data_IF_649650195450
#
_entry.id   IF_649650195450
#
_cell.length_a   1.000
_cell.length_b   1.000
_cell.length_c   1.000
_cell.angle_alpha   90.00
_cell.angle_beta   90.00
_cell.angle_gamma   90.00
#
_symmetry.space_group_name_H-M   'P 1'
#
loop_
_entity.id
_entity.type
_entity.pdbx_description
1 polymer ?
#
# COMPACT_ATOMS: atom_id res chain seq x y z
N UNK A 1 19.10 38.04 50.12
CA UNK A 1 18.89 36.84 49.72
C UNK A 1 18.08 37.37 48.62
N UNK A 2 19.01 36.62 47.33
CA UNK A 2 18.81 36.69 46.05
C UNK A 2 17.89 36.12 45.66
N UNK A 3 16.93 35.82 44.54
CA UNK A 3 16.08 35.01 44.48
C UNK A 3 17.03 33.88 43.60
N UNK A 4 16.17 32.61 43.92
CA UNK A 4 16.74 31.12 43.32
C UNK A 4 16.01 31.25 42.16
N UNK A 5 17.84 31.25 41.10
CA UNK A 5 17.39 31.11 39.41
C UNK A 5 17.00 28.94 39.90
N UNK A 6 15.56 29.55 39.42
CA UNK A 6 14.84 28.14 39.43
C UNK A 6 15.57 27.51 37.65
N UNK A 7 17.09 26.69 37.73
CA UNK A 7 17.37 25.84 37.03
C UNK A 7 16.59 25.29 36.57
N UNK A 8 16.07 25.28 35.48
CA UNK A 8 15.30 24.77 34.30
C UNK A 8 15.79 23.13 33.88
N UNK A 9 15.51 22.26 34.25
CA UNK A 9 16.79 21.02 34.50
C UNK A 9 16.45 20.74 33.42
N UNK A 10 17.05 20.33 32.54
CA UNK A 10 17.64 19.33 31.19
C UNK A 10 17.01 18.21 30.90
N UNK A 11 16.24 18.12 30.24
CA UNK A 11 15.58 16.75 29.74
C UNK A 11 16.67 15.91 28.98
N UNK A 12 16.53 15.02 29.49
CA UNK A 12 17.39 13.49 29.09
C UNK A 12 17.18 13.02 28.32
N UNK A 13 17.99 12.43 27.81
CA UNK A 13 18.46 11.50 26.90
C UNK A 13 17.02 10.93 26.15
N UNK A 14 16.52 9.92 26.97
CA UNK A 14 15.59 8.93 26.88
C UNK A 14 13.93 10.53 26.89
N UNK A 15 14.18 11.16 27.47
CA UNK A 15 12.89 12.14 27.11
C UNK A 15 13.15 12.96 25.63
N UNK A 16 14.16 13.27 25.57
CA UNK A 16 15.01 14.06 24.33
C UNK A 16 14.41 12.53 23.19
N UNK A 17 14.68 11.73 22.85
CA UNK A 17 14.59 10.78 21.86
C UNK A 17 12.96 10.65 21.99
N UNK A 18 12.17 10.37 22.79
CA UNK A 18 10.97 10.20 23.09
C UNK A 18 10.23 11.53 22.11
N UNK A 19 10.56 13.13 22.81
CA UNK A 19 10.00 13.85 22.04
C UNK A 19 9.89 14.08 20.50
N UNK A 20 11.40 13.56 20.35
CA UNK A 20 11.60 13.91 18.55
C UNK A 20 10.76 12.92 18.23
N UNK A 21 11.36 11.22 18.77
CA UNK A 21 9.76 10.42 17.94
C UNK A 21 8.27 10.75 17.70
N UNK A 22 8.35 11.70 18.89
CA UNK A 22 6.43 12.16 18.64
C UNK A 22 6.28 12.70 17.47
N UNK A 23 7.70 14.01 17.74
CA UNK A 23 6.95 14.82 16.61
C UNK A 23 7.80 14.41 15.33
N UNK A 24 8.55 13.05 14.76
CA UNK A 24 8.09 12.82 13.87
C UNK A 24 6.95 12.38 12.85
N UNK A 25 5.45 12.16 14.02
CA UNK A 25 4.61 11.45 13.49
C UNK A 25 3.34 12.77 13.01
N UNK A 26 2.06 12.47 12.70
CA UNK A 26 0.50 13.51 13.30
C UNK A 26 0.71 13.97 14.40
N UNK A 27 0.03 15.07 15.02
CA UNK A 27 -0.20 14.92 15.84
C UNK A 27 -2.14 14.36 16.20
N UNK A 28 -1.75 13.98 17.42
CA UNK A 28 -3.57 13.66 17.72
C UNK A 28 -3.03 11.45 18.16
N UNK A 29 -4.24 10.77 17.61
CA UNK A 29 -4.62 9.59 17.94
C UNK A 29 -3.37 8.61 17.04
N UNK A 30 -2.86 8.20 17.63
CA UNK A 30 -1.83 6.83 16.79
C UNK A 30 -2.20 5.94 16.32
N UNK A 31 -2.10 5.70 14.66
CA UNK A 31 -2.84 4.75 13.83
C UNK A 31 -2.34 3.62 13.83
N UNK A 32 -2.69 2.80 14.04
CA UNK A 32 -1.92 1.30 14.16
C UNK A 32 -3.02 0.40 12.74
N UNK A 33 -2.04 1.03 11.49
CA UNK A 33 -2.96 0.09 10.27
C UNK A 33 -2.88 -1.18 10.09
N UNK A 34 -1.89 -1.75 10.89
CA UNK A 34 -1.91 -3.30 10.52
C UNK A 34 -2.61 -4.37 11.65
N UNK A 35 -2.52 -3.56 12.90
CA UNK A 35 -3.98 -4.12 13.50
C UNK A 35 -5.46 -3.99 13.16
N UNK A 36 -5.75 -2.86 12.44
CA UNK A 36 -7.00 -2.56 12.09
C UNK A 36 -7.20 -3.23 10.83
N UNK A 37 -6.01 -3.49 10.00
CA UNK A 37 -6.20 -4.75 9.21
C UNK A 37 -6.45 -5.81 9.44
N UNK A 38 -5.66 -6.55 10.43
CA UNK A 38 -6.01 -7.89 11.38
C UNK A 38 -7.61 -8.22 11.35
N UNK A 39 -7.77 -6.93 12.46
CA UNK A 39 -9.26 -7.16 13.10
C UNK A 39 -9.95 -7.01 11.68
N UNK A 40 -10.32 -6.47 10.59
CA UNK A 40 -10.79 -6.34 9.17
C UNK A 40 -10.80 -8.00 8.90
N UNK A 41 -9.40 -8.13 8.86
CA UNK A 41 -9.72 -9.71 8.11
C UNK A 41 -10.03 -10.97 9.13
N UNK A 42 -10.41 -10.91 10.35
CA UNK A 42 -10.93 -11.62 11.61
C UNK A 42 -12.47 -11.43 11.41
N UNK A 43 -12.91 -9.83 11.44
CA UNK A 43 -14.19 -10.22 11.13
C UNK A 43 -14.41 -10.11 9.38
N UNK A 44 -14.12 -10.34 8.23
CA UNK A 44 -14.17 -10.79 7.43
C UNK A 44 -14.19 -12.17 6.86
N UNK A 45 -13.53 -13.09 7.51
CA UNK A 45 -13.71 -14.11 7.20
C UNK A 45 -14.93 -14.88 7.67
N UNK A 46 -15.89 -14.41 8.82
CA UNK A 46 -17.21 -14.87 9.05
C UNK A 46 -17.89 -13.99 8.11
N UNK A 47 -17.78 -13.53 7.57
CA UNK A 47 -18.87 -13.22 6.62
C UNK A 47 -19.02 -13.94 4.95
N UNK A 48 -19.84 -13.74 4.18
CA UNK A 48 -20.17 -14.43 3.21
C UNK A 48 -19.29 -13.87 2.37
N UNK A 49 -18.37 -14.44 1.28
CA UNK A 49 -17.87 -13.94 0.39
C UNK A 49 -18.36 -13.93 -1.06
N UNK A 50 -18.26 -12.98 -1.93
CA UNK A 50 -18.75 -12.96 -3.48
C UNK A 50 -17.74 -13.81 -3.83
N UNK A 51 -18.39 -14.06 -4.90
CA UNK A 51 -17.08 -14.56 -6.41
C UNK A 51 -16.65 -13.57 -6.96
N UNK A 52 -15.42 -13.68 -7.17
CA UNK A 52 -14.94 -12.90 -7.56
C UNK A 52 -14.47 -13.37 -9.35
N UNK A 53 -15.11 -13.36 -10.27
CA UNK A 53 -15.14 -13.49 -11.10
C UNK A 53 -13.89 -13.12 -11.99
N UNK A 54 -12.78 -13.55 -13.01
CA UNK A 54 -12.52 -13.23 -13.95
C UNK A 54 -12.49 -11.92 -14.20
N UNK A 55 -11.43 -10.43 -15.20
CA UNK A 55 -12.16 -9.41 -15.51
C UNK A 55 -12.19 -9.67 -17.03
N UNK A 56 -12.93 -9.19 -17.94
CA UNK A 56 -13.31 -9.34 -19.38
C UNK A 56 -12.39 -8.64 -19.97
N UNK A 57 -11.65 -9.65 -20.82
CA UNK A 57 -10.31 -9.34 -21.83
C UNK A 57 -10.45 -8.47 -22.93
N UNK A 58 -10.35 -7.03 -22.64
CA UNK A 58 -10.28 -5.88 -23.96
C UNK A 58 -9.39 -6.22 -24.74
N UNK A 59 -9.25 -6.14 -25.96
CA UNK A 59 -7.96 -6.58 -26.96
C UNK A 59 -7.76 -4.63 -27.64
N UNK A 60 -6.41 -4.36 -27.51
CA UNK A 60 -5.57 -3.01 -27.75
C UNK A 60 -4.60 -3.85 -28.27
N UNK A 61 -4.08 -2.94 -29.68
CA UNK A 61 -2.93 -3.65 -30.53
C UNK A 61 -2.06 -3.01 -29.86
N UNK A 62 -1.57 -1.92 -28.99
CA UNK A 62 -0.48 -1.56 -28.37
C UNK A 62 -0.17 -2.90 -26.59
N UNK A 63 -0.68 -4.09 -26.67
CA UNK A 63 -0.82 -4.61 -26.02
C UNK A 63 -0.83 -6.37 -26.51
N UNK A 64 -0.79 -6.41 -27.35
CA UNK A 64 -0.58 -7.65 -28.69
C UNK A 64 0.87 -8.09 -27.95
N UNK A 65 0.99 -9.12 -27.74
CA UNK A 65 1.66 -10.08 -27.21
C UNK A 65 1.87 -10.13 -25.60
N UNK A 66 1.00 -9.06 -25.04
CA UNK A 66 1.23 -9.52 -23.57
C UNK A 66 0.45 -10.56 -23.41
N UNK A 67 1.02 -11.29 -22.24
CA UNK A 67 0.48 -12.46 -21.23
C UNK A 67 -0.15 -12.11 -20.25
N UNK A 68 -0.85 -12.74 -19.70
CA UNK A 68 -1.85 -12.71 -18.55
C UNK A 68 -1.28 -12.87 -17.19
N UNK A 69 -0.92 -12.40 -16.29
CA UNK A 69 -0.78 -12.37 -15.16
C UNK A 69 -1.28 -14.09 -14.60
N UNK A 70 -0.52 -14.86 -14.27
CA UNK A 70 -1.23 -15.51 -12.85
C UNK A 70 -1.15 -15.61 -11.81
N UNK A 71 -2.46 -14.80 -11.17
CA UNK A 71 -2.47 -14.51 -10.05
C UNK A 71 -3.29 -15.57 -8.85
N UNK A 72 -3.12 -17.07 -9.25
CA UNK A 72 -3.03 -17.73 -8.28
C UNK A 72 -2.75 -17.66 -6.83
N UNK A 73 -3.12 -17.62 -5.83
CA UNK A 73 -2.96 -17.10 -4.16
C UNK A 73 -1.73 -18.21 -3.97
N UNK A 74 -0.56 -17.42 -3.89
CA UNK A 74 0.83 -17.88 -3.07
C UNK A 74 1.09 -18.27 -1.38
N UNK A 75 1.50 -18.57 -1.52
CA UNK A 75 1.74 -18.79 0.39
C UNK A 75 2.88 -17.23 0.44
N UNK A 76 1.87 -17.15 1.77
CA UNK A 76 2.30 -15.97 2.52
C UNK A 76 4.11 -15.48 2.72
N UNK A 77 4.20 -14.78 3.00
CA UNK A 77 5.50 -13.99 2.89
C UNK A 77 6.26 -14.59 4.12
N UNK A 78 7.61 -15.26 3.97
CA UNK A 78 8.60 -15.36 4.95
C UNK A 78 8.44 -14.64 6.52
N UNK A 79 7.89 -14.89 7.53
CA UNK A 79 8.72 -14.32 8.46
C UNK A 79 9.99 -14.86 9.28
N UNK A 80 10.83 -16.27 9.04
CA UNK A 80 11.71 -16.94 9.53
C UNK A 80 13.29 -16.44 8.47
N UNK A 81 13.12 -15.73 7.66
CA UNK A 81 14.19 -15.34 7.24
C UNK A 81 13.99 -13.62 6.83
N UNK A 82 15.35 -13.49 5.85
CA UNK A 82 15.05 -12.08 5.66
C UNK A 82 14.42 -12.15 4.04
N UNK A 83 13.66 -11.11 4.18
CA UNK A 83 13.22 -10.89 2.31
C UNK A 83 14.11 -10.51 1.59
N UNK A 84 14.01 -10.42 0.16
CA UNK A 84 14.56 -10.32 -1.28
C UNK A 84 13.50 -9.69 -1.94
N UNK A 85 13.74 -7.72 -1.69
CA UNK A 85 12.41 -7.25 -2.58
C UNK A 85 12.84 -6.74 -3.65
N UNK A 86 11.83 -6.64 -4.61
CA UNK A 86 12.09 -5.74 -5.87
C UNK A 86 11.14 -4.88 -6.25
N UNK A 87 11.71 -3.34 -6.64
CA UNK A 87 10.89 -2.74 -6.69
C UNK A 87 10.66 -1.90 -8.10
N UNK A 88 9.88 -2.13 -9.36
CA UNK A 88 9.82 -1.40 -10.53
C UNK A 88 9.02 -0.09 -10.55
N UNK A 89 9.78 0.90 -11.00
CA UNK A 89 9.28 1.97 -10.66
C UNK A 89 9.02 2.48 -8.88
N UNK A 90 10.28 2.69 -9.05
CA UNK A 90 10.63 2.19 -7.17
C UNK A 90 9.94 3.59 -6.71
N UNK A 91 10.27 4.93 -7.31
CA UNK A 91 10.09 6.14 -6.73
C UNK A 91 10.82 6.39 -5.47
N UNK A 92 10.06 6.66 -4.20
CA UNK A 92 10.88 7.12 -3.04
C UNK A 92 10.78 5.84 -2.03
N UNK A 93 10.73 4.70 -2.24
CA UNK A 93 10.97 3.64 -1.77
C UNK A 93 9.69 3.09 -0.70
N UNK A 94 8.35 3.28 -0.69
CA UNK A 94 7.19 3.35 -0.18
C UNK A 94 7.09 1.45 0.28
N UNK A 95 7.42 0.93 -0.61
CA UNK A 95 7.06 -0.69 -0.63
C UNK A 95 7.99 -1.16 0.03
N UNK A 96 9.35 -1.22 0.37
CA UNK A 96 10.76 -1.18 1.41
C UNK A 96 10.29 -0.65 3.17
N UNK A 97 9.51 0.56 2.91
CA UNK A 97 9.23 1.20 4.04
C UNK A 97 7.93 0.41 4.70
N UNK A 98 7.05 0.04 4.00
CA UNK A 98 6.01 -0.61 4.53
C UNK A 98 6.75 -2.18 5.02
N UNK A 99 7.28 -2.79 4.20
CA UNK A 99 7.63 -4.18 4.52
C UNK A 99 8.78 -4.25 5.98
N UNK A 100 9.55 -3.28 6.35
CA UNK A 100 10.23 -2.76 7.00
C UNK A 100 9.57 -2.40 8.63
N UNK A 101 8.47 -1.44 8.59
CA UNK A 101 7.39 -1.49 9.09
C UNK A 101 6.06 -2.08 9.86
N UNK A 102 6.15 -3.11 8.85
CA UNK A 102 5.03 -4.46 9.16
C UNK A 102 6.39 -5.22 10.62
N UNK A 103 7.44 -5.34 10.25
CA UNK A 103 8.05 -5.83 11.29
C UNK A 103 9.04 -6.91 10.21
N UNK A 104 8.79 -7.30 8.99
CA UNK A 104 9.56 -8.08 8.11
C UNK A 104 11.49 -7.72 8.25
N UNK A 105 12.07 -8.90 8.47
CA UNK A 105 13.31 -8.37 7.93
C UNK A 105 13.82 -8.63 6.65
N UNK A 106 14.49 -7.69 6.34
CA UNK A 106 15.17 -7.08 4.51
C UNK A 106 16.40 -7.74 4.76
N UNK A 107 16.79 -8.76 3.50
CA UNK A 107 18.04 -8.78 3.38
C UNK A 107 18.26 -8.37 1.69
N UNK A 108 17.79 -8.02 1.17
CA UNK A 108 18.29 -7.53 0.19
C UNK A 108 16.74 -6.41 -0.80
N UNK A 109 17.21 -5.25 -1.20
CA UNK A 109 16.26 -4.23 -2.17
C UNK A 109 16.85 -4.39 -3.11
N UNK A 110 16.17 -4.41 -3.95
CA UNK A 110 16.26 -4.23 -5.72
C UNK A 110 15.54 -3.34 -6.66
N UNK A 111 15.64 -2.26 -6.72
CA UNK A 111 14.99 -0.85 -7.05
C UNK A 111 15.79 -0.74 -9.08
N UNK A 112 14.51 -0.85 -10.04
CA UNK A 112 14.88 0.11 -10.98
C UNK A 112 13.77 1.91 -10.97
N UNK A 113 14.61 2.75 -11.50
CA UNK A 113 13.88 3.72 -11.28
C UNK A 113 14.60 4.40 -11.95
N UNK A 114 14.19 5.10 -13.37
CA UNK A 114 15.04 5.97 -14.07
C UNK A 114 15.15 7.36 -13.42
N UNK A 115 14.10 8.15 -12.80
CA UNK A 115 14.60 9.27 -12.38
C UNK A 115 15.44 9.54 -10.69
N UNK A 116 16.58 10.07 -11.68
CA UNK A 116 17.87 10.28 -10.00
C UNK A 116 17.16 10.68 -9.11
N UNK A 117 16.41 12.06 -9.13
CA UNK A 117 15.51 12.61 -7.96
C UNK A 117 14.82 11.77 -6.96
N UNK A 118 14.46 10.70 -7.61
CA UNK A 118 13.81 9.66 -6.69
C UNK A 118 14.81 8.80 -6.17
N UNK A 119 15.69 8.30 -6.84
CA UNK A 119 16.68 6.76 -6.34
C UNK A 119 17.60 8.10 -5.30
N UNK A 120 18.08 9.27 -4.88
CA UNK A 120 18.49 9.91 -4.19
C UNK A 120 17.17 10.16 -2.79
N UNK A 121 15.98 9.74 -3.34
CA UNK A 121 15.27 9.81 -2.25
C UNK A 121 15.34 8.64 -1.51
N UNK A 122 15.03 7.82 -2.61
CA UNK A 122 15.10 6.06 -1.78
C UNK A 122 16.15 5.74 -1.25
N UNK A 123 17.66 6.15 -1.69
CA UNK A 123 18.49 5.74 -1.21
C UNK A 123 18.48 6.26 0.47
N UNK A 124 18.04 7.93 0.44
CA UNK A 124 17.88 8.45 1.64
C UNK A 124 17.57 7.64 2.96
N UNK A 125 15.72 7.55 1.99
CA UNK A 125 14.64 6.48 2.89
C UNK A 125 15.54 5.08 3.30
N UNK A 126 16.00 4.41 2.90
CA UNK A 126 16.74 3.17 3.27
C UNK A 126 17.32 3.40 4.19
N UNK A 127 18.61 4.34 4.20
CA UNK A 127 19.53 4.85 5.31
C UNK A 127 18.51 5.44 6.43
N UNK A 128 18.20 6.02 6.51
CA UNK A 128 16.89 6.06 7.44
C UNK A 128 15.81 5.00 8.43
N UNK A 129 15.69 3.55 7.54
CA UNK A 129 15.12 2.42 7.83
C UNK A 129 16.20 2.08 8.91
N UNK A 130 17.44 2.08 8.02
CA UNK A 130 18.58 1.21 8.93
C UNK A 130 18.92 1.78 10.08
N UNK A 131 18.59 2.92 9.96
CA UNK A 131 18.58 3.49 11.69
C UNK A 131 17.32 3.23 12.82
N UNK A 132 16.38 3.37 11.88
CA UNK A 132 14.94 3.18 12.65
C UNK A 132 15.18 1.74 13.02
N UNK A 133 15.30 0.70 12.34
CA UNK A 133 15.03 -0.55 12.42
C UNK A 133 16.47 -1.36 12.41
N UNK A 134 17.42 -1.20 13.06
CA UNK A 134 18.90 -2.40 12.30
C UNK A 134 18.61 -3.54 12.62
N UNK A 135 18.02 -4.08 13.65
CA UNK A 135 17.60 -5.43 13.36
C UNK A 135 17.04 -6.23 12.40
N UNK A 136 16.34 -5.14 11.53
CA UNK A 136 15.12 -6.13 10.41
C UNK A 136 15.80 -5.37 9.25
N UNK A 137 16.74 -4.33 8.94
CA UNK A 137 17.42 -3.76 7.95
C UNK A 137 18.77 -3.21 7.81
N UNK A 138 19.90 -4.01 7.37
CA UNK A 138 20.95 -3.81 7.98
C UNK A 138 21.80 -3.09 6.78
N UNK A 139 22.59 -2.25 6.86
CA UNK A 139 23.16 -1.28 5.57
C UNK A 139 23.22 -2.19 4.02
N UNK A 140 23.60 -3.26 4.45
CA UNK A 140 24.16 -4.31 3.58
C UNK A 140 22.61 -4.43 2.12
N UNK A 141 21.56 -4.33 3.23
CA UNK A 141 20.59 -4.41 2.59
C UNK A 141 19.95 -4.14 1.30
N UNK A 142 20.38 -2.70 1.28
CA UNK A 142 20.41 -1.67 0.60
C UNK A 142 21.99 -1.04 -0.70
N UNK A 143 22.86 -1.82 -0.17
CA UNK A 143 23.88 -1.86 -0.66
C UNK A 143 24.28 -1.47 -2.64
N UNK A 144 23.16 -2.62 -3.25
CA UNK A 144 23.22 -2.30 -4.36
C UNK A 144 21.94 -1.90 -4.87
N UNK A 145 21.17 -1.17 -4.01
CA UNK A 145 19.46 -0.79 -4.44
C UNK A 145 19.18 -0.58 -5.97
N UNK A 146 20.18 0.48 -6.64
CA UNK A 146 19.94 0.59 -7.75
C UNK A 146 20.87 0.42 -8.46
N UNK A 147 21.96 -0.79 -8.46
CA UNK A 147 22.66 -1.52 -9.09
C UNK A 147 22.65 -2.87 -10.01
N UNK A 148 21.63 -3.36 -9.06
CA UNK A 148 21.76 -5.07 -9.45
C UNK A 148 20.36 -4.83 -10.96
N UNK A 149 20.13 -4.22 -11.16
CA UNK A 149 19.12 -3.87 -12.56
C UNK A 149 19.41 -2.90 -12.91
N UNK A 150 18.98 -2.85 -14.54
CA UNK A 150 18.99 -1.12 -15.49
C UNK A 150 18.04 -0.34 -14.72
N UNK A 151 18.36 0.88 -14.55
CA UNK A 151 17.29 2.17 -14.37
C UNK A 151 16.29 2.25 -15.22
N UNK A 152 16.23 1.76 -16.46
CA UNK A 152 15.36 2.05 -17.12
C UNK A 152 14.77 0.31 -17.24
N UNK A 153 13.48 0.23 -17.17
CA UNK A 153 12.41 -0.91 -17.14
C UNK A 153 12.72 -1.40 -18.84
N UNK A 154 12.42 -0.50 -19.77
CA UNK A 154 13.01 -1.34 -21.29
C UNK A 154 14.25 -1.92 -21.27
N UNK A 155 15.39 -1.56 -20.46
CA UNK A 155 16.34 -2.53 -20.57
C UNK A 155 16.48 -3.54 -19.85
N UNK A 156 15.73 -4.28 -18.89
CA UNK A 156 15.91 -5.19 -18.03
C UNK A 156 15.80 -6.20 -19.14
N UNK A 157 16.21 -7.16 -18.83
CA UNK A 157 16.52 -8.54 -19.95
C UNK A 157 16.37 -9.85 -19.26
N UNK A 158 16.11 -10.53 -19.96
CA UNK A 158 15.38 -12.04 -18.97
C UNK A 158 17.23 -12.52 -18.33
N UNK A 159 18.32 -12.29 -18.81
CA UNK A 159 19.18 -12.55 -18.16
C UNK A 159 19.73 -11.64 -16.88
N UNK A 160 19.38 -10.10 -17.18
CA UNK A 160 19.44 -9.61 -15.83
C UNK A 160 18.41 -10.24 -14.18
N UNK A 161 17.31 -10.55 -14.84
CA UNK A 161 16.38 -11.57 -13.74
C UNK A 161 16.67 -12.64 -13.57
N UNK A 162 17.18 -13.35 -14.36
CA UNK A 162 17.99 -14.67 -14.06
C UNK A 162 19.12 -14.80 -13.14
N UNK A 163 19.91 -13.60 -13.48
CA UNK A 163 20.87 -13.30 -12.69
C UNK A 163 20.36 -12.96 -11.13
N UNK A 164 19.31 -12.00 -10.89
CA UNK A 164 18.51 -11.79 -9.69
C UNK A 164 18.90 -13.31 -8.53
N UNK A 165 17.66 -14.26 -9.88
CA UNK A 165 17.61 -15.22 -9.06
C UNK A 165 15.87 -14.91 -8.06
N UNK A 166 15.33 -16.18 -7.07
CA UNK A 166 14.59 -15.89 -6.78
C UNK A 166 13.92 -15.09 -5.55
N UNK A 167 13.10 -14.02 -5.94
CA UNK A 167 12.72 -12.60 -4.96
C UNK A 167 11.75 -13.07 -4.75
N UNK A 168 11.48 -12.57 -3.48
CA UNK A 168 9.99 -12.66 -1.87
C UNK A 168 8.94 -12.11 -2.54
N UNK A 169 9.23 -11.00 -2.65
CA UNK A 169 8.01 -9.79 -3.22
C UNK A 169 8.56 -8.49 -4.53
N UNK A 170 7.79 -8.40 -5.55
CA UNK A 170 7.60 -7.79 -6.33
C UNK A 170 6.95 -6.11 -5.82
N UNK A 171 6.92 -5.31 -5.94
CA UNK A 171 6.61 -4.35 -5.96
C UNK A 171 6.44 -3.36 -6.87
N UNK A 172 5.12 -2.74 -7.94
CA UNK A 172 5.46 -2.20 -8.69
C UNK A 172 3.85 -0.85 -9.13
N UNK A 173 4.57 0.10 -9.28
CA UNK A 173 3.26 1.01 -9.57
C UNK A 173 3.42 2.10 -10.94
N UNK A 174 3.54 1.79 -11.82
CA UNK A 174 3.79 2.08 -13.13
C UNK A 174 3.03 3.42 -13.31
N UNK A 175 3.79 4.73 -14.45
CA UNK A 175 3.12 5.31 -14.43
C UNK A 175 1.72 5.92 -15.11
N UNK A 176 1.36 7.05 -14.25
CA UNK A 176 -0.18 7.15 -14.69
C UNK A 176 -0.44 8.63 -15.43
N UNK A 177 0.30 8.94 -15.81
CA UNK A 177 0.27 10.54 -16.69
C UNK A 177 -0.66 9.96 -17.78
N UNK A 178 -0.75 9.35 -18.59
CA UNK A 178 -1.59 8.87 -19.68
C UNK A 178 -2.65 9.14 -18.94
N UNK A 179 -3.48 7.92 -18.24
CA UNK A 179 -4.56 8.07 -17.75
C UNK A 179 -4.73 8.72 -16.39
N UNK A 180 -4.26 9.60 -15.74
CA UNK A 180 -4.84 10.69 -15.09
C UNK A 180 -5.86 11.64 -15.51
N UNK A 181 -6.31 12.38 -14.69
CA UNK A 181 -7.42 13.64 -15.26
C UNK A 181 -6.61 15.37 -14.90
N UNK A 182 -5.32 14.81 -14.37
CA UNK A 182 -4.25 15.87 -14.18
C UNK A 182 -3.54 15.69 -15.04
N UNK A 183 -3.06 14.85 -16.06
CA UNK A 183 -2.51 14.27 -17.33
C UNK A 183 -2.85 14.66 -18.72
N UNK A 184 -2.52 13.67 -19.31
CA UNK A 184 -2.87 13.52 -20.61
C UNK A 184 -3.75 12.94 -21.09
N UNK A 185 -4.86 11.98 -20.46
CA UNK A 185 -5.75 11.40 -20.73
C UNK A 185 -5.87 10.51 -22.12
N UNK A 186 -4.31 10.22 -22.56
CA UNK A 186 -4.45 9.27 -23.58
C UNK A 186 -4.47 7.84 -23.49
N UNK A 187 -4.45 7.73 -22.06
CA UNK A 187 -4.21 6.37 -21.26
C UNK A 187 -2.95 5.53 -21.90
N UNK A 188 -2.95 4.04 -22.35
CA UNK A 188 -1.46 3.26 -22.69
C UNK A 188 -1.22 3.86 -23.88
N UNK A 189 -1.66 5.08 -24.65
CA UNK A 189 -0.74 5.70 -25.89
C UNK A 189 0.26 6.96 -25.24
N UNK A 190 0.11 7.45 -24.13
CA UNK A 190 0.97 8.29 -23.78
C UNK A 190 2.47 7.21 -23.08
N UNK A 191 3.74 7.28 -23.83
CA UNK A 191 4.59 6.72 -23.68
C UNK A 191 4.94 6.01 -22.26
N UNK A 192 4.71 7.19 -21.22
CA UNK A 192 4.79 6.74 -19.69
C UNK A 192 3.94 5.77 -19.28
N UNK A 193 2.87 5.84 -19.31
CA UNK A 193 1.81 4.69 -19.28
C UNK A 193 1.37 3.81 -20.00
N UNK A 194 1.77 3.87 -21.45
CA UNK A 194 2.40 3.06 -21.98
C UNK A 194 3.52 1.87 -21.73
N UNK A 195 4.42 2.14 -20.81
CA UNK A 195 5.52 1.60 -20.20
C UNK A 195 4.93 0.06 -19.13
N UNK A 196 3.54 0.22 -19.11
CA UNK A 196 2.57 -1.14 -18.86
C UNK A 196 3.17 -2.37 -19.25
N UNK A 197 3.35 -2.50 -20.73
CA UNK A 197 4.08 -3.56 -21.22
C UNK A 197 5.47 -4.06 -20.85
N UNK A 198 6.46 -3.33 -20.77
CA UNK A 198 7.59 -3.34 -20.01
C UNK A 198 7.21 -4.19 -18.65
N UNK A 199 6.38 -3.02 -17.68
CA UNK A 199 5.97 -4.07 -16.94
C UNK A 199 5.38 -5.45 -16.69
N UNK A 200 4.63 -5.85 -17.85
CA UNK A 200 3.98 -7.39 -17.98
C UNK A 200 4.97 -8.45 -18.55
N UNK A 201 5.82 -7.71 -19.51
CA UNK A 201 6.86 -8.56 -20.15
C UNK A 201 7.72 -8.90 -18.73
N UNK A 202 8.44 -7.70 -17.97
CA UNK A 202 8.92 -8.34 -16.50
C UNK A 202 8.56 -9.45 -15.71
N UNK A 203 7.35 -9.07 -15.52
CA UNK A 203 6.45 -9.47 -14.29
C UNK A 203 6.12 -10.51 -14.87
N UNK A 204 6.04 -11.47 -16.22
CA UNK A 204 5.67 -12.09 -16.90
C UNK A 204 6.85 -13.43 -16.76
N UNK A 205 8.16 -12.54 -17.17
CA UNK A 205 9.26 -13.28 -17.12
C UNK A 205 9.59 -13.64 -16.29
N UNK A 206 9.86 -13.34 -14.62
CA UNK A 206 9.64 -13.51 -13.04
C UNK A 206 8.98 -14.21 -12.91
N UNK A 207 7.71 -14.74 -13.12
CA UNK A 207 6.89 -15.23 -12.94
C UNK A 207 7.17 -16.70 -13.45
N UNK A 208 7.49 -16.80 -14.86
CA UNK A 208 8.44 -18.38 -15.62
C UNK A 208 9.19 -18.56 -15.09
N UNK A 209 10.65 -17.66 -14.50
CA UNK A 209 11.61 -17.71 -13.87
C UNK A 209 11.44 -18.97 -12.57
N UNK A 210 10.63 -18.01 -11.37
CA UNK A 210 10.46 -18.25 -10.35
C UNK A 210 9.79 -20.02 -10.62
N UNK A 211 8.74 -20.48 -11.46
CA UNK A 211 8.38 -21.48 -11.63
C UNK A 211 9.10 -22.50 -12.01
N UNK A 212 10.31 -22.39 -13.09
CA UNK A 212 11.82 -23.21 -12.80
C UNK A 212 12.29 -23.42 -12.07
N UNK A 213 12.49 -22.42 -10.96
CA UNK A 213 13.17 -22.31 -10.07
C UNK A 213 12.68 -23.32 -8.82
N UNK A 214 10.77 -23.99 -9.00
CA UNK A 214 10.09 -23.84 -7.61
C UNK A 214 9.99 -23.13 -6.68
N UNK A 215 9.82 -22.06 -6.79
CA UNK A 215 9.52 -21.21 -5.98
C UNK A 215 8.71 -20.24 -6.40
N UNK A 216 7.59 -19.63 -4.94
CA UNK A 216 6.57 -18.90 -5.42
C UNK A 216 7.10 -17.09 -5.95
N UNK A 217 5.62 -16.69 -6.77
CA UNK A 217 6.19 -15.20 -7.14
C UNK A 217 5.48 -14.56 -6.70
N UNK A 218 5.79 -14.06 -5.54
CA UNK A 218 4.24 -12.65 -5.03
C UNK A 218 4.84 -11.44 -5.03
N UNK A 219 3.41 -10.56 -5.52
CA UNK A 219 3.54 -9.19 -6.39
C UNK A 219 2.14 -8.48 -5.37
N UNK A 220 2.86 -7.14 -6.05
CA UNK A 220 1.95 -6.32 -5.37
C UNK A 220 2.10 -5.22 -6.58
N UNK A 221 1.19 -4.70 -7.54
CA UNK A 221 0.88 -4.28 -8.52
C UNK A 221 0.12 -2.80 -7.96
N UNK A 222 0.35 -1.77 -8.38
CA UNK A 222 -0.72 -0.23 -8.20
C UNK A 222 -0.71 0.60 -9.61
N UNK A 223 -2.04 1.03 -9.87
CA UNK A 223 -2.25 2.12 -10.81
C UNK A 223 -3.59 3.00 -10.11
N UNK A 224 -3.88 3.98 -10.66
CA UNK A 224 -5.04 4.74 -10.80
C UNK A 224 -5.92 4.40 -10.84
N UNK A 225 -7.07 4.28 -10.21
CA UNK A 225 -8.59 3.41 -10.51
C UNK A 225 -9.43 4.22 -11.37
N UNK A 226 -8.79 3.60 -12.50
CA UNK A 226 -8.94 4.43 -13.90
C UNK A 226 -10.54 4.08 -14.57
N UNK A 227 -11.02 2.92 -14.08
CA UNK A 227 -12.29 2.64 -14.87
C UNK A 227 -13.30 2.80 -13.79
N UNK A 228 -13.24 3.85 -12.89
CA UNK A 228 -14.19 4.86 -12.71
C UNK A 228 -13.88 6.82 -13.50
N UNK A 229 -12.73 6.77 -14.23
CA UNK A 229 -12.64 7.94 -15.22
C UNK A 229 -14.16 7.83 -16.17
N UNK A 230 -14.18 9.56 -16.73
CA UNK A 230 -15.17 10.01 -17.01
C UNK A 230 -14.96 9.85 -19.16
N UNK A 231 -13.22 9.52 -19.19
CA UNK A 231 -12.99 9.42 -20.62
C UNK A 231 -13.16 8.13 -20.84
N UNK A 232 -13.68 7.73 -22.43
CA UNK A 232 -13.81 6.16 -22.66
C UNK A 232 -12.82 5.41 -22.73
N UNK A 233 -11.87 6.47 -23.75
CA UNK A 233 -10.59 6.01 -24.11
C UNK A 233 -9.66 5.42 -22.82
N UNK A 234 -9.34 6.12 -21.83
CA UNK A 234 -9.07 5.59 -20.43
C UNK A 234 -9.68 4.61 -19.81
N UNK A 235 -10.92 4.70 -19.69
CA UNK A 235 -11.46 3.14 -19.55
C UNK A 235 -11.09 2.07 -19.80
N UNK A 236 -11.37 1.51 -21.23
CA UNK A 236 -11.13 0.66 -22.50
C UNK A 236 -9.40 0.28 -22.12
N UNK A 237 -8.78 1.15 -21.96
CA UNK A 237 -7.11 1.24 -21.60
C UNK A 237 -6.68 0.68 -20.35
N UNK A 238 -7.93 0.97 -19.20
CA UNK A 238 -7.70 0.48 -17.87
C UNK A 238 -8.30 -1.27 -18.11
N UNK A 239 -9.23 -0.96 -18.67
CA UNK A 239 -10.11 -2.68 -18.74
C UNK A 239 -8.94 -3.70 -19.55
N UNK A 240 -8.38 -2.66 -20.69
CA UNK A 240 -7.51 -4.31 -20.92
C UNK A 240 -5.97 -3.97 -20.24
N UNK A 241 -5.84 -3.61 -19.75
CA UNK A 241 -4.77 -3.58 -18.91
C UNK A 241 -5.10 -4.76 -17.47
N UNK A 242 -6.61 -4.59 -16.79
CA UNK A 242 -7.08 -5.05 -15.80
C UNK A 242 -7.12 -6.37 -16.61
N UNK A 243 -7.51 -6.77 -17.30
CA UNK A 243 -7.42 -7.81 -18.29
C UNK A 243 -6.73 -8.73 -18.09
N UNK A 244 -5.53 -8.12 -18.35
CA UNK A 244 -3.53 -8.77 -18.28
C UNK A 244 -3.53 -9.27 -16.20
N UNK A 245 -4.07 -8.02 -15.64
CA UNK A 245 -3.58 -8.12 -14.31
C UNK A 245 -4.21 -9.00 -13.49
N UNK A 246 -5.74 -9.15 -13.77
CA UNK A 246 -6.38 -9.70 -12.89
C UNK A 246 -7.37 -8.85 -12.44
N UNK A 247 -8.34 -9.77 -11.03
CA UNK A 247 -9.32 -8.75 -10.16
C UNK A 247 -8.26 -8.09 -9.50
N UNK A 248 -9.18 -6.58 -9.48
CA UNK A 248 -8.53 -5.43 -8.64
C UNK A 248 -9.23 -5.61 -7.35
N UNK A 249 -8.50 -5.05 -6.55
CA UNK A 249 -9.16 -4.14 -5.47
C UNK A 249 -8.83 -2.92 -5.25
N UNK A 250 -10.28 -1.91 -5.26
CA UNK A 250 -10.18 -0.39 -5.43
C UNK A 250 -10.05 0.08 -4.13
N UNK A 251 -9.14 0.90 -3.29
CA UNK A 251 -9.17 1.81 -2.55
C UNK A 251 -8.92 2.93 -2.28
N UNK A 252 -9.56 3.87 -1.43
CA UNK A 252 -9.30 5.35 -1.54
C UNK A 252 -8.62 5.09 0.38
N UNK A 253 -6.74 5.34 0.27
CA UNK A 253 -6.00 5.61 1.33
C UNK A 253 -6.75 6.40 2.30
N UNK A 254 -7.41 7.05 2.28
CA UNK A 254 -8.50 7.90 3.56
C UNK A 254 -9.08 6.79 4.15
N UNK A 255 -10.19 5.89 3.55
CA UNK A 255 -10.09 4.60 4.29
C UNK A 255 -9.60 3.80 5.22
N UNK A 256 -8.34 4.08 5.03
CA UNK A 256 -7.05 3.35 5.65
C UNK A 256 -6.18 4.18 6.86
N UNK A 257 -6.97 5.52 7.25
CA UNK A 257 -6.20 6.38 8.24
C UNK A 257 -5.37 7.70 7.15
N UNK A 258 -4.96 7.80 5.70
CA UNK A 258 -4.35 8.88 5.69
C UNK A 258 -5.13 9.81 5.10
N UNK A 259 -5.07 10.97 5.75
CA UNK A 259 -5.17 12.15 5.78
C UNK A 259 -5.23 12.46 4.44
N UNK A 260 -5.69 12.26 3.42
CA UNK A 260 -5.72 12.19 1.86
C UNK A 260 -6.34 11.35 1.09
N UNK A 261 -6.93 11.80 0.01
CA UNK A 261 -7.84 11.04 -0.55
C UNK A 261 -6.90 10.66 -1.97
N UNK A 262 -7.10 8.87 -1.89
CA UNK A 262 -5.79 8.48 -2.71
C UNK A 262 -6.48 7.36 -3.21
N UNK A 263 -7.37 7.15 -4.17
CA UNK A 263 -8.48 6.07 -4.60
C UNK A 263 -7.53 5.94 -6.10
N UNK A 264 -6.99 4.21 -5.69
CA UNK A 264 -6.22 3.23 -6.09
C UNK A 264 -6.52 2.08 -6.80
N UNK A 265 -6.49 1.55 -7.70
CA UNK A 265 -6.34 -0.16 -8.12
C UNK A 265 -4.72 -0.66 -7.41
N UNK A 266 -5.37 -1.88 -7.12
CA UNK A 266 -4.17 -2.59 -6.05
C UNK A 266 -4.33 -4.16 -7.25
N UNK A 267 -3.76 -5.03 -7.28
CA UNK A 267 -3.62 -6.04 -8.00
C UNK A 267 -2.98 -6.85 -6.61
N UNK A 268 -3.03 -8.11 -6.77
CA UNK A 268 -1.79 -8.79 -5.39
C UNK A 268 -2.04 -10.79 -5.68
N UNK A 269 -1.33 -11.34 -5.67
CA UNK A 269 -1.51 -12.92 -5.35
C UNK A 269 -1.38 -13.49 -3.86
N UNK A 270 -1.15 -12.73 -3.33
CA UNK A 270 -0.74 -12.62 -2.15
C UNK A 270 -1.75 -13.21 -0.96
N UNK A 271 -2.96 -12.91 -1.70
CA UNK A 271 -4.40 -13.20 -1.14
C UNK A 271 -5.16 -13.52 -1.75
N UNK A 272 -6.47 -13.64 -2.11
CA UNK A 272 -7.68 -14.09 -3.00
C UNK A 272 -8.17 -12.14 -2.84
N UNK A 273 -8.80 -12.25 -4.04
CA UNK A 273 -9.31 -11.01 -4.03
C UNK A 273 -11.32 -10.93 -3.28
N UNK A 274 -11.32 -12.14 -3.34
CA UNK A 274 -13.03 -11.87 -2.21
C UNK A 274 -13.11 -11.86 -0.71
N UNK A 275 -11.50 -12.24 -0.72
CA UNK A 275 -10.99 -12.06 0.99
C UNK A 275 -11.15 -10.57 1.12
N UNK A 276 -9.82 -9.63 0.21
CA UNK A 276 -9.46 -8.56 0.22
C UNK A 276 -10.76 -7.43 0.58
N UNK A 277 -11.50 -7.68 -0.65
CA UNK A 277 -12.54 -6.64 -1.11
C UNK A 277 -13.72 -7.07 0.44
N UNK A 278 -14.03 -7.90 0.72
CA UNK A 278 -14.91 -8.50 2.11
C UNK A 278 -14.12 -7.80 3.49
N UNK A 279 -12.38 -7.89 3.26
CA UNK A 279 -11.65 -7.30 4.59
C UNK A 279 -11.79 -5.79 4.71
N UNK A 280 -11.58 -5.14 3.27
CA UNK A 280 -11.99 -3.65 2.67
C UNK A 280 -13.46 -3.14 3.51
N UNK A 281 -14.34 -3.80 3.47
CA UNK A 281 -15.78 -3.54 3.47
C UNK A 281 -15.73 -3.56 5.36
N UNK A 282 -15.34 -4.45 5.93
CA UNK A 282 -15.01 -4.47 6.97
C UNK A 282 -13.97 -3.40 7.65
N UNK A 283 -13.51 -2.82 7.06
CA UNK A 283 -12.40 -1.86 8.01
C UNK A 283 -13.14 -0.69 8.18
N UNK A 284 -12.48 -0.03 9.58
CA UNK A 284 -13.28 1.04 10.32
C UNK A 284 -12.19 2.15 9.82
N UNK A 285 -12.15 3.02 9.02
CA UNK A 285 -11.38 4.25 9.68
C UNK A 285 -11.34 4.70 11.35
N UNK A 286 -10.24 4.74 12.12
CA UNK A 286 -10.38 5.41 13.39
C UNK A 286 -11.09 6.90 13.30
N UNK A 287 -11.63 6.67 14.35
CA UNK A 287 -12.61 8.18 14.90
C UNK A 287 -11.11 9.19 15.22
N UNK A 288 -11.12 10.53 15.16
CA UNK A 288 -9.99 11.67 15.61
C UNK A 288 -9.13 11.79 14.82
N UNK A 289 -8.90 11.39 13.69
CA UNK A 289 -7.99 11.67 12.31
C UNK A 289 -8.04 12.72 11.33
N UNK A 290 -7.84 13.86 11.57
CA UNK A 290 -8.11 14.90 10.97
C UNK A 290 -6.90 15.69 10.28
N UNK A 291 -6.87 16.73 9.45
CA UNK A 291 -5.65 17.19 8.32
C UNK A 291 -5.21 18.37 9.33
N UNK A 292 -5.65 18.93 10.39
CA UNK A 292 -5.30 20.44 11.07
C UNK A 292 -4.20 19.50 12.03
N UNK A 293 -4.38 18.44 11.99
CA UNK A 293 -2.67 17.30 12.65
C UNK A 293 -1.79 17.37 11.96
N UNK A 294 -1.67 17.23 10.59
CA UNK A 294 -0.39 17.03 9.78
C UNK A 294 -0.09 18.61 9.37
N UNK A 295 -0.91 19.36 9.52
CA UNK A 295 -0.29 20.94 8.84
C UNK A 295 0.52 21.42 9.92
N UNK A 296 1.41 22.49 9.09
CA UNK A 296 2.19 23.26 9.98
C UNK A 296 1.32 24.43 10.51
N UNK A 297 2.05 25.18 11.14
CA UNK A 297 1.92 26.53 12.28
C UNK A 297 1.25 27.39 11.11
N UNK A 298 -0.15 28.33 11.96
CA UNK A 298 -0.63 28.92 10.87
C UNK A 298 -1.26 28.89 9.65
N UNK A 299 -1.60 27.35 9.41
CA UNK A 299 -2.21 27.02 8.25
C UNK A 299 -3.13 25.46 8.37
N UNK A 300 -4.44 25.89 7.64
CA UNK A 300 -5.60 25.92 8.09
C UNK A 300 -6.14 25.28 6.45
N UNK A 301 -7.17 24.25 6.87
CA UNK A 301 -7.91 23.60 5.22
C UNK A 301 -9.48 23.95 5.79
N UNK A 302 -9.74 24.14 4.50
CA UNK A 302 -11.08 24.38 4.41
C UNK A 302 -11.87 23.36 4.96
N UNK A 303 -13.19 23.84 5.95
CA UNK A 303 -14.18 22.79 6.30
C UNK A 303 -14.66 21.96 4.87
N UNK A 304 -15.13 20.85 4.68
CA UNK A 304 -15.62 19.83 3.94
C UNK A 304 -16.67 20.56 3.10
N UNK A 305 -17.36 21.26 2.40
CA UNK A 305 -19.32 21.24 1.81
C UNK A 305 -19.95 20.21 1.94
N UNK A 306 -19.15 18.86 1.39
CA UNK A 306 -20.10 17.54 1.76
C UNK A 306 -19.28 16.56 1.82
N UNK A 307 -20.24 15.63 1.92
CA UNK A 307 -19.60 13.95 2.59
C UNK A 307 -19.04 13.41 1.76
N UNK A 308 -18.62 13.66 0.54
CA UNK A 308 -18.19 12.64 -0.65
C UNK A 308 -18.88 12.10 -1.58
N UNK A 309 -18.62 11.52 -2.30
CA UNK A 309 -18.87 10.87 -3.31
C UNK A 309 -18.28 9.27 -3.60
N UNK A 310 -19.15 8.56 -3.64
CA UNK A 310 -18.45 6.95 -4.48
C UNK A 310 -18.11 7.10 -5.87
N UNK A 311 -16.63 6.99 -5.80
CA UNK A 311 -15.42 5.55 -5.08
C UNK A 311 -14.83 5.83 -4.25
N UNK A 312 -15.12 7.14 -3.84
CA UNK A 312 -14.12 7.77 -2.55
C UNK A 312 -14.78 7.52 -1.45
N UNK A 313 -13.87 7.21 -0.26
CA UNK A 313 -14.20 6.99 1.40
C UNK A 313 -15.04 8.10 1.62
N UNK A 314 -16.40 7.91 2.36
CA UNK A 314 -17.19 8.71 2.42
C UNK A 314 -16.45 9.02 4.46
N UNK A 315 -15.54 10.08 4.30
CA UNK A 315 -14.90 10.29 5.73
C UNK A 315 -15.11 11.76 5.87
N UNK A 316 -15.98 12.48 5.31
CA UNK A 316 -15.97 13.99 5.63
C UNK A 316 -17.33 14.21 5.75
N UNK A 317 -17.15 15.02 7.29
CA UNK A 317 -18.91 15.31 7.37
C UNK A 317 -18.83 16.86 7.11
N UNK A 318 -20.12 17.16 6.45
CA UNK A 318 -20.14 18.94 6.92
C UNK A 318 -20.01 19.90 7.71
N UNK A 319 -19.12 20.89 7.31
CA UNK A 319 -19.10 22.06 8.30
C UNK A 319 -17.96 21.78 9.39
N UNK A 320 -17.73 20.04 9.54
CA UNK A 320 -16.63 20.02 10.65
C UNK A 320 -15.13 20.41 9.79
N UNK A 321 -14.33 19.68 10.91
CA UNK A 321 -13.03 19.97 10.96
C UNK A 321 -12.29 18.97 9.66
N UNK A 322 -11.94 19.07 8.67
CA UNK A 322 -11.48 18.19 7.02
C UNK A 322 -10.67 17.10 7.91
N UNK A 323 -11.15 15.84 7.33
CA UNK A 323 -10.86 14.38 7.72
C UNK A 323 -9.40 13.96 6.59
N UNK A 324 -9.67 14.55 5.12
CA UNK A 324 -8.98 13.80 3.79
C UNK A 324 -8.62 15.46 3.47
N UNK A 325 -7.57 15.76 2.97
CA UNK A 325 -7.12 16.19 1.67
C UNK A 325 -7.38 15.76 0.46
N UNK A 326 -7.58 16.51 -0.88
CA UNK A 326 -7.81 16.33 -1.99
C UNK A 326 -6.69 15.24 -2.51
N UNK A 327 -6.28 14.63 -3.14
CA UNK A 327 -5.19 13.56 -4.28
C UNK A 327 -4.17 14.57 -4.66
N UNK A 328 -3.16 14.07 -3.83
CA UNK A 328 -1.95 14.99 -4.16
C UNK A 328 -1.19 14.46 -5.64
N UNK A 329 -1.11 15.55 -6.40
CA UNK A 329 -0.81 15.44 -8.00
C UNK A 329 0.77 16.16 -7.86
N UNK A 330 1.33 15.75 -8.98
CA UNK A 330 2.83 15.97 -9.40
C UNK A 330 3.02 17.57 -9.25
N UNK A 331 2.40 17.79 -10.09
CA UNK A 331 2.56 19.49 -10.54
C UNK A 331 1.73 20.33 -9.46
N UNK A 332 2.59 21.57 -9.26
CA UNK A 332 2.07 22.58 -8.58
C UNK A 332 0.07 23.65 -9.45
N UNK A 333 -0.10 23.78 -8.70
CA UNK A 333 -1.52 24.39 -8.69
C UNK A 333 -2.72 24.00 -9.38
N UNK A 334 -2.56 22.52 -9.01
CA UNK A 334 -3.74 21.84 -9.57
C UNK A 334 -5.13 22.23 -8.60
N UNK A 335 -6.18 22.55 -9.62
CA UNK A 335 -7.66 22.28 -9.36
C UNK A 335 -7.68 22.62 -8.01
N UNK A 336 -7.77 20.96 -7.65
CA UNK A 336 -7.80 20.93 -5.93
C UNK A 336 -6.98 21.47 -4.85
N UNK A 337 -5.97 22.39 -5.40
CA UNK A 337 -5.70 23.07 -4.11
C UNK A 337 -5.37 24.15 -4.67
N UNK A 338 -6.43 25.41 -5.73
CA UNK A 338 -6.35 26.50 -6.43
C UNK A 338 -7.69 26.96 -5.80
N UNK A 339 -8.04 27.99 -5.68
CA UNK A 339 -9.18 29.16 -5.03
C UNK A 339 -10.14 28.60 -5.24
N UNK A 340 -10.72 27.93 -6.23
CA UNK A 340 -12.07 27.33 -6.88
C UNK A 340 -11.84 26.08 -6.32
N UNK A 341 -10.91 25.43 -6.10
CA UNK A 341 -10.70 23.89 -5.37
C UNK A 341 -11.48 23.72 -3.88
N UNK A 342 -11.96 22.62 -3.52
CA UNK A 342 -11.69 22.54 -2.02
C UNK A 342 -10.33 22.04 -1.10
N UNK A 343 -9.56 22.05 -1.80
CA UNK A 343 -8.37 21.86 -1.02
C UNK A 343 -7.08 22.66 -0.37
N UNK A 344 -7.71 24.03 -1.10
CA UNK A 344 -6.38 24.76 -0.54
C UNK A 344 -6.33 24.90 0.86
N UNK A 345 -5.06 25.59 1.08
CA UNK A 345 -5.00 25.88 2.43
C UNK A 345 -4.49 27.42 2.92
N UNK A 346 -5.33 27.32 3.70
CA UNK A 346 -4.80 29.43 4.20
C UNK A 346 -3.92 29.06 5.12
N UNK A 347 -2.70 30.05 4.54
CA UNK A 347 -1.57 30.04 5.31
C UNK A 347 -1.38 31.40 5.98
N UNK A 348 -1.26 31.52 7.59
CA UNK A 348 -1.00 32.74 7.91
C UNK A 348 -0.09 32.64 8.80
N UNK A 349 1.02 33.84 8.39
CA UNK A 349 2.31 34.11 8.88
C UNK A 349 2.53 34.10 9.93
N UNK A 350 3.69 34.89 10.66
CA UNK A 350 4.11 35.36 12.22
C UNK A 350 3.72 37.02 12.22
N UNK A 351 3.85 37.47 10.98
CA UNK A 351 3.18 38.95 10.72
C UNK A 351 1.91 39.15 10.80
N UNK A 352 0.84 38.10 10.75
CA UNK A 352 -0.34 37.66 10.62
C UNK A 352 -0.78 38.03 9.34
N UNK A 353 0.02 37.85 8.03
CA UNK A 353 -0.06 37.93 6.88
C UNK A 353 -0.86 36.66 6.28
N UNK A 354 -2.06 36.85 5.40
CA UNK A 354 -2.46 35.71 4.85
C UNK A 354 -2.58 35.15 3.41
N UNK A 355 -1.96 34.39 3.21
CA UNK A 355 -1.54 33.39 1.86
C UNK A 355 -2.43 31.97 1.39
N UNK A 356 -2.32 32.06 0.16
CA UNK A 356 -3.40 30.51 0.00
C UNK A 356 -2.08 29.82 -0.63
N UNK A 357 -2.22 28.11 -0.21
CA UNK A 357 -1.14 27.32 -0.97
C UNK A 357 -1.49 26.05 -1.04
N UNK A 358 -1.04 24.82 -1.29
CA UNK A 358 -0.88 23.23 -1.66
C UNK A 358 -0.47 23.15 -0.38
N UNK A 359 -0.49 22.01 0.43
CA UNK A 359 0.54 20.94 1.62
C UNK A 359 1.88 21.09 1.08
N UNK A 360 2.55 21.40 1.84
CA UNK A 360 4.03 21.16 1.94
C UNK A 360 4.60 19.55 1.76
N UNK A 361 5.80 19.24 1.02
CA UNK A 361 6.67 17.79 1.17
C UNK A 361 5.97 16.90 2.35
N UNK A 362 6.35 17.91 3.72
CA UNK A 362 5.92 17.25 4.34
C UNK A 362 4.69 16.96 4.94
N UNK A 363 4.06 18.19 4.52
CA UNK A 363 2.49 18.03 5.33
C UNK A 363 1.97 16.60 4.32
N UNK A 364 2.55 16.71 3.02
CA UNK A 364 2.22 15.40 1.75
C UNK A 364 3.30 13.67 2.81
N UNK A 365 3.84 14.53 3.13
CA UNK A 365 4.74 12.91 4.13
C UNK A 365 3.56 12.33 4.80
N UNK A 366 3.04 13.11 5.98
CA UNK A 366 2.42 12.74 7.26
C UNK A 366 0.84 12.83 7.06
N UNK A 367 0.42 12.85 5.82
CA UNK A 367 -0.86 12.99 5.66
C UNK A 367 -0.99 11.08 4.86
N UNK A 368 0.37 10.76 4.16
CA UNK A 368 0.43 9.50 3.56
C UNK A 368 1.01 8.35 4.28
N UNK A 369 0.95 9.00 5.82
CA UNK A 369 1.55 8.16 6.92
C UNK A 369 3.06 8.19 6.62
N UNK A 370 3.73 8.51 6.00
CA UNK A 370 5.22 8.91 6.09
C UNK A 370 5.30 9.62 7.19
N UNK A 371 6.98 9.65 7.83
CA UNK A 371 7.16 10.46 9.25
C UNK A 371 7.59 11.66 8.37
N UNK A 372 7.72 12.62 9.51
CA UNK A 372 8.29 14.29 9.13
C UNK A 372 9.65 14.15 8.89
N UNK A 373 9.76 14.43 7.44
CA UNK A 373 11.15 14.34 6.93
C UNK A 373 12.20 13.07 6.31
N UNK A 374 11.25 11.93 6.48
CA UNK A 374 11.49 11.26 5.68
C UNK A 374 11.95 10.79 4.32
N UNK A 375 11.18 11.56 3.58
CA UNK A 375 11.44 12.42 1.77
C UNK A 375 12.24 13.52 1.56
N UNK A 376 12.95 13.81 2.84
CA UNK A 376 13.60 14.92 2.76
C UNK A 376 15.01 14.72 2.73
N UNK A 377 15.65 14.13 1.32
CA UNK A 377 16.93 13.95 1.30
C UNK A 377 17.89 15.11 0.83
N UNK A 378 19.21 15.24 1.48
CA UNK A 378 19.55 16.84 0.91
C UNK A 378 20.27 16.72 -0.61
N UNK A 379 19.59 18.36 -0.73
CA UNK A 379 19.87 18.59 -1.84
C UNK A 379 18.25 18.55 -2.54
N UNK A 380 17.25 17.82 -2.36
CA UNK A 380 16.59 17.94 -3.23
C UNK A 380 15.26 19.11 -2.87
N UNK A 381 14.82 19.95 -3.86
CA UNK A 381 14.24 20.80 -3.87
C UNK A 381 12.47 20.56 -2.88
N UNK A 382 12.17 21.41 -2.10
CA UNK A 382 10.60 21.57 -1.84
C UNK A 382 9.56 20.67 -2.74
N UNK A 383 9.95 21.66 -3.82
CA UNK A 383 8.92 21.47 -4.92
C UNK A 383 9.20 19.82 -5.69
N UNK A 384 10.46 19.35 -5.99
CA UNK A 384 10.88 17.98 -6.50
C UNK A 384 10.39 16.84 -5.25
N UNK A 385 10.37 17.29 -3.97
CA UNK A 385 9.82 16.31 -3.15
C UNK A 385 8.41 16.13 -3.29
N UNK A 386 7.60 17.73 -3.18
CA UNK A 386 5.93 17.39 -3.30
C UNK A 386 5.79 16.45 -4.57
N UNK A 387 6.54 16.64 -5.70
CA UNK A 387 6.19 16.27 -7.15
C UNK A 387 6.45 14.81 -6.95
N UNK A 388 7.87 14.04 -6.41
CA UNK A 388 7.70 12.76 -5.67
C UNK A 388 6.35 12.17 -5.11
N UNK A 389 6.33 12.55 -3.82
CA UNK A 389 5.16 12.28 -2.99
C UNK A 389 3.77 12.82 -3.59
N UNK A 390 3.41 13.34 -4.92
CA UNK A 390 2.42 13.51 -5.91
C UNK A 390 2.26 12.40 -6.54
N UNK A 391 3.63 11.22 -6.71
CA UNK A 391 3.44 10.02 -7.62
C UNK A 391 3.80 8.68 -6.57
N UNK A 392 4.20 8.97 -5.44
CA UNK A 392 4.16 7.60 -4.26
C UNK A 392 3.23 6.78 -4.19
N UNK A 393 3.33 5.63 -4.04
CA UNK A 393 2.41 5.17 -3.10
C UNK A 393 1.96 5.09 -2.03
N UNK A 394 0.58 5.36 -1.53
CA UNK A 394 0.17 5.90 -0.02
C UNK A 394 0.92 4.72 0.91
N UNK A 395 1.53 4.91 1.94
CA UNK A 395 2.02 3.95 3.20
C UNK A 395 1.33 3.57 3.98
N UNK A 396 0.26 3.86 4.12
CA UNK A 396 -0.86 3.26 4.72
C UNK A 396 -1.41 2.34 4.01
N UNK A 397 -2.01 2.27 2.73
CA UNK A 397 -2.65 1.52 2.28
C UNK A 397 -1.71 0.19 1.49
N UNK A 398 -0.33 0.94 1.40
CA UNK A 398 0.46 -0.46 1.44
C UNK A 398 0.98 -1.47 2.61
N UNK A 399 0.83 -0.71 3.94
CA UNK A 399 0.76 -1.33 4.92
C UNK A 399 -0.52 -2.38 5.32
N UNK A 400 -1.50 -1.81 5.31
CA UNK A 400 -2.69 -2.38 5.28
C UNK A 400 -2.74 -3.43 3.99
N UNK A 401 -2.32 -3.54 3.10
CA UNK A 401 -3.18 -4.41 1.93
C UNK A 401 -1.67 -5.53 2.73
N UNK A 402 -0.56 -5.41 2.64
CA UNK A 402 0.60 -6.24 3.06
C UNK A 402 0.07 -7.14 4.52
N UNK A 403 -0.25 -6.18 5.06
CA UNK A 403 -0.77 -6.96 7.03
C UNK A 403 -2.07 -7.85 6.85
N UNK A 404 -2.92 -7.43 5.96
CA UNK A 404 -4.27 -7.86 5.06
C UNK A 404 -3.95 -9.09 5.08
N UNK A 405 -3.00 -9.44 3.90
CA UNK A 405 -2.64 -10.49 3.01
C UNK A 405 -1.67 -11.87 4.27
N UNK A 406 -0.95 -10.96 5.25
CA UNK A 406 -0.32 -11.69 6.29
C UNK A 406 -1.53 -12.75 6.78
N UNK A 407 -2.11 -12.00 6.99
CA UNK A 407 -2.99 -11.94 8.46
C UNK A 407 -3.95 -13.41 7.43
N UNK A 408 -4.57 -13.01 5.99
CA UNK A 408 -5.53 -14.21 5.67
C UNK A 408 -4.74 -15.31 5.68
N UNK A 409 -3.38 -15.43 5.26
CA UNK A 409 -2.69 -16.34 4.47
C UNK A 409 -2.01 -17.24 5.65
N UNK A 410 -2.27 -16.69 6.78
CA UNK A 410 -1.86 -17.02 8.56
C UNK A 410 -3.04 -18.31 8.65
N UNK A 411 -4.47 -17.53 8.30
CA UNK A 411 -5.80 -18.43 8.54
C UNK A 411 -5.62 -19.18 7.37
N UNK A 412 -5.61 -18.96 6.21
CA UNK A 412 -5.77 -20.26 5.53
C UNK A 412 -4.77 -21.57 5.91
N UNK A 413 -3.60 -21.25 6.14
CA UNK A 413 -2.34 -22.35 6.84
C UNK A 413 -2.55 -22.77 7.55
N UNK A 414 -3.39 -22.40 9.05
CA UNK A 414 -4.15 -23.30 9.84
C UNK A 414 -5.44 -23.88 9.48
N UNK A 415 -6.08 -23.58 8.83
CA UNK A 415 -7.39 -24.41 8.22
C UNK A 415 -6.79 -25.59 7.62
N UNK A 416 -5.73 -25.47 6.81
CA UNK A 416 -5.02 -26.76 6.09
C UNK A 416 -4.71 -27.60 6.97
N UNK A 417 -4.16 -26.86 7.95
CA UNK A 417 -3.16 -28.11 9.00
C UNK A 417 -4.30 -28.31 9.75
N UNK A 418 -5.22 -27.76 10.57
CA UNK A 418 -6.53 -28.57 11.47
C UNK A 418 -7.18 -29.86 10.10
N UNK A 419 -7.42 -29.86 8.76
CA UNK A 419 -7.85 -30.57 8.21
C UNK A 419 -6.89 -31.91 7.83
N UNK A 420 -5.53 -31.61 7.66
CA UNK A 420 -5.18 -32.81 7.95
C UNK A 420 -4.60 -33.15 8.98
N UNK A 421 -4.74 -32.96 10.16
CA UNK A 421 -4.71 -33.16 11.49
C UNK A 421 -6.32 -34.00 12.04
N UNK A 422 -7.12 -33.71 11.35
CA UNK A 422 -8.49 -34.16 11.47
C UNK A 422 -8.97 -35.81 11.62
N UNK A 423 -7.60 -36.78 11.03
CA UNK A 423 -7.95 -37.80 11.21
C UNK A 423 -7.18 -39.29 11.86
N UNK A 424 -6.54 -38.23 13.61
CA UNK A 424 -5.81 -39.04 14.08
C UNK A 424 -6.23 -38.33 15.35
N UNK A 425 -7.26 -38.72 15.94
CA UNK A 425 -8.06 -38.52 17.12
C UNK A 425 -8.98 -39.87 17.80
N UNK A 426 -8.18 -40.75 18.78
CA UNK A 426 -8.64 -41.51 19.06
C UNK A 426 -10.18 -41.63 19.31
N UNK A 427 -11.10 -42.58 19.38
CA UNK A 427 -12.03 -43.18 20.09
C UNK A 427 -11.31 -43.48 21.66
N UNK A 428 -11.64 -42.00 22.11
CA UNK A 428 -11.62 -42.51 23.94
C UNK A 428 -13.62 -43.10 24.32
N UNK A 429 -13.31 -44.40 24.28
CA UNK A 429 -14.89 -45.24 25.00
C UNK A 429 -14.29 -44.61 26.32
N UNK A 430 -15.20 -43.68 26.73
CA UNK A 430 -15.19 -43.90 28.33
C UNK A 430 -16.73 -44.92 28.72
N UNK A 431 -15.67 -46.10 29.18
CA UNK A 431 -16.61 -46.63 29.60
C UNK A 431 -17.10 -46.64 31.13
N UNK A 432 -18.88 -46.27 30.82
CA UNK A 432 -19.35 -46.16 32.24
C UNK A 432 -20.27 -47.20 32.21
N UNK A 433 -20.29 -48.17 32.87
CA UNK A 433 -20.88 -49.21 33.34
C UNK A 433 -22.59 -49.03 33.01
N UNK A 434 -23.15 -50.69 32.99
CA UNK A 434 -24.20 -50.74 33.64
C UNK A 434 -25.71 -50.20 32.72
N UNK A 435 -25.99 -50.75 31.63
CA UNK A 435 -27.15 -51.44 31.68
C UNK A 435 -27.40 -51.67 30.11
N UNK A 436 -27.37 -53.03 29.41
CA UNK A 436 -27.95 -53.38 28.29
C UNK A 436 -29.39 -53.51 28.08
N UNK A 437 -30.20 -52.66 27.48
CA UNK A 437 -31.53 -52.74 26.79
C UNK A 437 -31.30 -52.60 25.08
N UNK A 438 -31.14 -53.87 24.40
CA UNK A 438 -31.30 -54.35 22.91
C UNK A 438 -32.81 -53.85 22.56
N UNK A 439 -32.92 -52.79 21.51
CA UNK A 439 -34.10 -52.45 20.58
C UNK A 439 -33.72 -52.32 19.19
N UNK A 440 -34.68 -53.41 18.52
CA UNK A 440 -34.32 -54.22 17.48
C UNK A 440 -34.18 -52.55 16.27
N UNK A 441 -33.83 -53.12 14.96
CA UNK A 441 -33.67 -51.82 13.85
C UNK A 441 -35.17 -52.06 13.05
N UNK A 442 -35.93 -50.92 12.82
CA UNK A 442 -36.38 -51.20 11.32
C UNK A 442 -35.60 -50.35 10.51
N UNK A 443 -35.32 -50.52 9.03
CA UNK A 443 -35.10 -50.19 7.65
C UNK A 443 -36.48 -49.77 6.66
N UNK A 444 -36.74 -48.80 7.14
CA UNK A 444 -37.59 -48.09 6.01
C UNK A 444 -37.24 -48.14 4.61
N UNK A 445 -37.83 -48.94 3.53
CA UNK A 445 -37.54 -49.17 2.27
C UNK A 445 -37.47 -48.09 0.94
N UNK A 446 -36.66 -47.76 -0.08
CA UNK A 446 -36.65 -46.50 -0.78
C UNK A 446 -38.06 -46.91 -1.78
N UNK A 447 -38.43 -46.22 -2.58
CA UNK A 447 -39.94 -46.57 -3.16
C UNK A 447 -39.70 -45.50 -4.39
N UNK A 448 -39.83 -45.49 -5.43
CA UNK A 448 -39.59 -44.90 -6.93
C UNK A 448 -38.83 -43.63 -7.08
#
# INVERSE_FOLDING_TARGET
MPPEHEVAGRATREERVKAWELRRWPRGPKLDVAAGARQAVLAAVQQRRERVGAPRRVYLPQLEGCEKLDWTVVAPLPTDRPLRVVELFAGVGAATQAVARLGYSIGEVIACERRGAARQVHKHAAAQLCREFPARVAPKSSAQLHHRLPQDIQLVTEAHLHDLGPVDLVVAGWPCQGSSAAGTGQGLDDGRSGLFTELMRVLKCMQRLHKGWGRSFGYVVEHLAAGFDKRPKVREHYDAARGLLGPELVVDAAQLGSRAHRLRAWWTNLEGPALLRTTLAQQARPPGLFVHQVLGRGRQARAPQTSGVAPWAKVEKPGDPRRALNTFVSYPGSYAFSRGGGGVLRCTDAAGDVTFGEPTAEERELAMGFPRGFKAAPGISEHTRRELLGQAMDLNTLMWLLAACREGGALRLQTSRSRLGGEVGARQSVRVGGASVTALAFRAPRGD
#
